data_IF_283590029646
#
_entry.id   IF_283590029646
#
_cell.length_a   1.000
_cell.length_b   1.000
_cell.length_c   1.000
_cell.angle_alpha   90.00
_cell.angle_beta   90.00
_cell.angle_gamma   90.00
#
_symmetry.space_group_name_H-M   'P 1'
#
loop_
_entity.id
_entity.type
_entity.pdbx_description
1 polymer ?
#
# COMPACT_ATOMS: atom_id res chain seq x y z
N UNK A 1 9.04 -63.30 4.65
CA UNK A 1 9.48 -62.27 4.53
C UNK A 1 9.10 -61.28 3.87
N UNK A 2 8.18 -60.24 4.18
CA UNK A 2 7.51 -59.08 3.56
C UNK A 2 8.06 -58.37 3.01
N UNK A 3 8.32 -58.24 1.97
CA UNK A 3 8.71 -57.74 0.53
C UNK A 3 7.93 -56.08 0.68
N UNK A 4 8.67 -55.09 1.40
CA UNK A 4 8.04 -53.32 1.41
C UNK A 4 7.95 -52.98 -0.07
N UNK A 5 6.84 -52.85 -0.67
CA UNK A 5 6.83 -52.38 -2.13
C UNK A 5 7.22 -51.12 -2.03
N UNK A 6 8.28 -50.10 -2.88
CA UNK A 6 8.80 -48.87 -2.68
C UNK A 6 7.29 -47.76 -2.87
N UNK A 7 6.77 -47.28 -2.25
CA UNK A 7 5.60 -46.70 -2.39
C UNK A 7 6.29 -45.51 -4.12
N UNK A 8 5.19 -45.13 -4.54
CA UNK A 8 5.35 -44.41 -5.56
C UNK A 8 5.70 -43.05 -5.61
N UNK A 9 7.11 -43.00 -6.08
CA UNK A 9 7.29 -41.06 -5.91
C UNK A 9 6.80 -40.54 -7.10
N UNK A 10 6.70 -39.28 -6.50
CA UNK A 10 6.14 -38.09 -7.18
C UNK A 10 6.59 -38.01 -8.13
N UNK A 11 6.09 -38.41 -9.26
CA UNK A 11 6.68 -37.82 -10.65
C UNK A 11 7.37 -36.14 -10.54
N UNK A 12 8.09 -35.64 -11.09
CA UNK A 12 8.92 -34.24 -11.26
C UNK A 12 7.82 -33.48 -11.32
N UNK A 13 7.13 -33.78 -12.53
CA UNK A 13 5.96 -32.91 -13.14
C UNK A 13 4.71 -32.28 -12.18
N UNK A 14 4.42 -33.59 -11.30
CA UNK A 14 3.25 -32.57 -10.44
C UNK A 14 4.42 -32.17 -9.06
N UNK A 15 5.77 -32.06 -8.76
CA UNK A 15 5.94 -30.62 -7.77
C UNK A 15 6.38 -29.66 -8.63
N UNK A 16 6.41 -29.75 -9.88
CA UNK A 16 6.74 -28.14 -10.75
C UNK A 16 5.58 -27.59 -10.84
N UNK A 17 4.54 -28.12 -10.82
CA UNK A 17 3.43 -27.96 -11.18
C UNK A 17 2.51 -27.65 -9.43
N UNK A 18 3.07 -28.17 -8.61
CA UNK A 18 2.59 -27.44 -7.28
C UNK A 18 3.06 -26.19 -7.30
N UNK A 19 4.67 -25.91 -6.69
CA UNK A 19 5.36 -24.76 -7.13
C UNK A 19 5.09 -23.58 -8.34
N UNK A 20 4.47 -24.13 -9.12
CA UNK A 20 3.89 -23.36 -10.09
C UNK A 20 2.90 -22.08 -9.45
N UNK A 21 1.66 -23.10 -8.82
CA UNK A 21 0.63 -22.43 -8.33
C UNK A 21 0.92 -21.95 -7.29
N UNK A 22 1.76 -22.43 -6.48
CA UNK A 22 2.02 -21.64 -5.35
C UNK A 22 2.92 -20.42 -5.80
N UNK A 23 3.51 -20.26 -6.29
CA UNK A 23 4.09 -18.69 -6.88
C UNK A 23 3.32 -17.67 -7.61
N UNK A 24 2.67 -18.48 -8.02
CA UNK A 24 1.21 -17.14 -8.81
C UNK A 24 0.77 -17.06 -7.56
N UNK A 25 -0.14 -17.93 -6.25
CA UNK A 25 -0.73 -17.41 -5.11
C UNK A 25 -0.17 -16.40 -4.63
N UNK A 26 0.75 -16.61 -4.26
CA UNK A 26 1.75 -15.84 -3.66
C UNK A 26 1.90 -14.12 -4.12
N UNK A 27 2.35 -13.90 -5.55
CA UNK A 27 2.12 -12.68 -5.85
C UNK A 27 0.48 -12.36 -6.03
N UNK A 28 -0.70 -12.90 -6.08
CA UNK A 28 -1.98 -12.70 -6.21
C UNK A 28 -1.81 -12.47 -4.83
N UNK A 29 -1.41 -12.77 -3.47
CA UNK A 29 -1.55 -12.32 -2.30
C UNK A 29 -0.83 -10.57 -1.72
N UNK A 30 0.42 -10.44 -2.74
CA UNK A 30 1.25 -9.68 -2.53
C UNK A 30 0.52 -8.43 -3.25
N UNK A 31 0.13 -8.62 -4.47
CA UNK A 31 -1.22 -7.43 -5.61
C UNK A 31 -1.83 -7.32 -4.28
N UNK A 32 -2.64 -7.87 -3.94
CA UNK A 32 -3.89 -7.40 -2.89
C UNK A 32 -3.40 -7.04 -2.08
N UNK A 33 -2.34 -7.32 -1.17
CA UNK A 33 -1.73 -6.37 0.17
C UNK A 33 -1.15 -5.07 -0.76
N UNK A 34 -0.56 -4.89 -1.55
CA UNK A 34 -0.05 -3.81 -1.99
C UNK A 34 -1.56 -2.87 -2.47
N UNK A 35 -2.51 -3.15 -3.06
CA UNK A 35 -3.87 -2.82 -3.52
C UNK A 35 -4.32 -1.95 -2.39
N UNK A 36 -4.67 -2.96 -1.01
CA UNK A 36 -4.81 -2.74 -0.06
C UNK A 36 -4.33 -1.47 0.94
N UNK A 37 -3.22 -1.59 0.68
CA UNK A 37 -2.36 -0.57 1.51
C UNK A 37 -2.79 0.78 0.73
N UNK A 38 -2.43 0.96 -0.53
CA UNK A 38 -2.97 1.88 -1.52
C UNK A 38 -4.07 2.60 -1.24
N UNK A 39 -4.85 1.69 -0.87
CA UNK A 39 -6.41 2.12 -1.45
C UNK A 39 -6.96 2.75 0.41
N UNK A 40 -6.18 2.70 1.27
CA UNK A 40 -5.95 3.81 2.97
C UNK A 40 -5.77 4.79 2.39
N UNK A 41 -5.34 5.51 1.53
CA UNK A 41 -4.90 6.91 1.26
C UNK A 41 -6.09 7.87 0.49
N UNK A 42 -6.58 6.70 -0.86
CA UNK A 42 -8.06 7.92 -0.85
C UNK A 42 -9.06 7.21 -0.19
N UNK A 43 -9.20 6.70 0.94
CA UNK A 43 -9.93 6.64 2.16
C UNK A 43 -10.06 7.43 3.00
N UNK A 44 -8.47 7.87 3.52
CA UNK A 44 -8.21 8.65 4.34
C UNK A 44 -8.63 10.00 4.26
N UNK A 45 -8.20 10.32 2.38
CA UNK A 45 -8.75 11.75 2.19
C UNK A 45 -10.28 11.36 2.25
N UNK A 46 -11.01 10.57 1.71
CA UNK A 46 -12.67 10.54 1.69
C UNK A 46 -13.07 10.82 2.85
N UNK A 47 -12.41 10.01 3.83
CA UNK A 47 -13.29 10.41 5.37
C UNK A 47 -12.85 11.72 6.23
N UNK A 48 -11.70 12.27 5.75
CA UNK A 48 -11.35 13.99 6.27
C UNK A 48 -11.70 14.57 5.23
N UNK A 49 -12.38 14.54 3.79
CA UNK A 49 -13.01 15.24 3.21
C UNK A 49 -14.93 15.44 3.49
N UNK A 50 -15.55 14.34 4.05
CA UNK A 50 -16.90 14.27 4.89
C UNK A 50 -16.54 15.40 5.96
N UNK A 51 -15.84 15.02 6.53
CA UNK A 51 -15.70 15.28 8.34
C UNK A 51 -15.36 16.71 8.11
N UNK A 52 -15.08 17.40 7.04
CA UNK A 52 -14.38 19.11 6.53
C UNK A 52 -12.79 18.93 7.03
N UNK A 53 -12.18 19.68 6.29
CA UNK A 53 -10.82 19.45 6.29
C UNK A 53 -10.25 20.66 7.71
N UNK A 54 -11.34 21.90 7.53
CA UNK A 54 -11.38 22.72 8.67
C UNK A 54 -11.56 22.56 10.05
N UNK A 55 -12.31 21.00 10.23
CA UNK A 55 -13.12 21.00 11.28
C UNK A 55 -12.06 19.78 12.04
N UNK A 56 -11.25 18.91 11.17
CA UNK A 56 -10.22 17.61 10.96
C UNK A 56 -9.16 19.14 11.64
N UNK A 57 -8.33 20.41 11.35
CA UNK A 57 -7.52 20.88 11.94
C UNK A 57 -7.61 21.70 13.49
N UNK A 58 -9.06 22.10 13.20
CA UNK A 58 -9.46 22.45 14.40
C UNK A 58 -9.44 21.56 15.90
N UNK A 59 -9.72 20.19 15.33
CA UNK A 59 -9.67 19.27 16.17
C UNK A 59 -8.34 18.85 16.74
N UNK A 60 -7.36 18.31 15.72
CA UNK A 60 -6.16 18.42 15.33
C UNK A 60 -5.12 19.50 16.26
N UNK A 61 -4.89 19.04 17.35
CA UNK A 61 -4.12 20.24 18.38
C UNK A 61 -2.64 19.96 18.29
N UNK A 62 -2.12 19.62 16.84
CA UNK A 62 -0.89 19.65 16.62
C UNK A 62 0.11 20.13 16.32
N UNK A 63 -0.47 20.93 15.93
CA UNK A 63 0.93 21.98 14.47
C UNK A 63 1.40 23.20 15.45
N UNK A 64 0.00 23.89 15.74
CA UNK A 64 0.22 25.49 16.34
C UNK A 64 -0.59 25.58 17.60
N UNK A 65 -0.20 26.05 18.49
CA UNK A 65 -0.81 26.47 19.69
C UNK A 65 -1.91 27.29 19.60
N UNK A 66 -3.01 26.97 20.50
CA UNK A 66 -4.22 27.55 19.78
C UNK A 66 -4.00 28.94 20.64
N UNK A 67 -3.07 29.71 21.31
CA UNK A 67 -3.06 31.27 21.42
C UNK A 67 -1.70 31.50 20.15
N UNK A 68 -1.53 31.48 18.94
CA UNK A 68 -0.56 31.71 18.78
C UNK A 68 -1.09 32.16 17.05
N UNK A 69 -2.96 32.05 16.57
CA UNK A 69 -3.10 32.64 15.41
C UNK A 69 -4.54 31.77 15.01
N UNK A 70 -5.53 32.17 14.34
CA UNK A 70 -6.70 31.94 13.45
C UNK A 70 -6.58 31.18 12.62
N UNK A 71 -7.18 30.10 12.15
CA UNK A 71 -7.42 28.69 11.17
C UNK A 71 -8.13 29.64 9.65
N UNK A 72 -7.42 29.64 8.76
CA UNK A 72 -7.80 30.10 7.37
C UNK A 72 -8.23 28.98 6.27
N UNK A 73 -7.57 27.82 6.11
CA UNK A 73 -8.42 26.62 6.11
C UNK A 73 -7.66 25.43 5.83
N UNK A 74 -8.37 24.55 6.16
CA UNK A 74 -7.99 22.89 6.12
C UNK A 74 -7.97 22.62 4.89
N UNK A 75 -6.99 21.87 4.30
CA UNK A 75 -6.96 21.29 2.77
C UNK A 75 -5.94 19.80 2.70
N UNK A 76 -5.89 19.20 1.74
CA UNK A 76 -5.57 18.09 1.38
C UNK A 76 -4.14 18.76 0.64
N UNK A 77 -2.90 18.28 1.41
CA UNK A 77 -1.45 18.15 0.36
C UNK A 77 -1.13 16.85 0.00
N UNK A 78 -0.87 16.99 -1.64
CA UNK A 78 -0.01 15.83 -2.35
C UNK A 78 0.96 15.52 -1.90
N UNK A 79 1.89 16.44 -1.46
CA UNK A 79 3.18 16.40 -1.18
C UNK A 79 3.91 16.65 0.23
N UNK A 80 4.09 16.20 1.46
CA UNK A 80 3.75 15.19 2.03
C UNK A 80 1.89 14.87 1.96
N UNK A 81 1.88 13.90 1.42
CA UNK A 81 0.54 13.05 1.61
C UNK A 81 -0.50 13.01 2.57
N UNK A 82 -1.94 13.89 2.74
CA UNK A 82 -2.31 14.09 4.10
C UNK A 82 -3.06 15.87 4.52
N UNK A 83 -3.50 16.06 5.77
CA UNK A 83 -4.49 16.93 5.81
C UNK A 83 -3.27 18.12 6.18
N UNK A 84 -3.19 18.90 5.60
CA UNK A 84 -2.64 20.18 5.80
C UNK A 84 -3.40 21.57 6.56
N UNK A 85 -2.77 22.62 7.09
CA UNK A 85 -3.85 23.62 7.84
C UNK A 85 -3.25 24.62 7.72
N UNK A 86 -3.91 25.77 7.00
CA UNK A 86 -3.02 27.18 6.80
C UNK A 86 -3.36 28.36 8.07
N UNK A 87 -2.53 28.89 8.47
CA UNK A 87 -3.09 29.68 9.61
C UNK A 87 -2.59 30.97 9.42
N UNK A 88 -3.18 31.94 10.12
CA UNK A 88 -2.66 33.47 10.32
C UNK A 88 -2.30 33.29 12.09
N UNK A 89 -1.00 34.07 12.04
CA UNK A 89 -0.31 34.42 13.27
C UNK A 89 -0.44 35.21 13.69
N UNK A 90 -0.54 35.80 15.09
CA UNK A 90 -0.97 37.63 16.02
C UNK A 90 0.03 38.06 15.40
N UNK A 91 1.01 38.36 14.13
CA UNK A 91 1.39 39.18 14.00
C UNK A 91 0.81 39.48 12.04
N UNK A 92 -0.16 38.62 12.21
CA UNK A 92 -0.57 38.26 10.42
C UNK A 92 0.32 38.09 9.20
N UNK A 93 1.34 37.31 9.81
CA UNK A 93 2.09 35.84 9.10
C UNK A 93 0.92 34.99 8.81
N UNK A 94 0.85 34.63 7.51
CA UNK A 94 0.55 32.83 7.11
C UNK A 94 1.42 31.80 7.67
N UNK A 95 1.29 30.73 8.05
CA UNK A 95 1.64 29.60 8.11
C UNK A 95 1.02 28.38 7.81
N UNK A 96 2.03 27.85 6.93
CA UNK A 96 1.20 26.42 6.69
C UNK A 96 1.78 25.32 7.53
N UNK A 97 0.99 24.25 8.01
CA UNK A 97 1.35 23.25 8.95
C UNK A 97 1.38 22.19 8.06
N UNK A 98 1.92 21.36 7.53
CA UNK A 98 1.78 20.18 6.53
C UNK A 98 2.45 18.56 7.17
N UNK A 99 1.34 17.80 6.71
CA UNK A 99 1.37 16.27 7.04
C UNK A 99 2.65 15.52 7.46
N UNK A 100 2.66 14.99 8.12
CA UNK A 100 4.47 14.06 8.30
C UNK A 100 4.26 13.19 7.13
N UNK A 101 5.39 13.06 6.85
CA UNK A 101 5.33 11.77 5.88
C UNK A 101 4.98 10.41 5.76
N UNK A 102 4.74 9.59 7.20
CA UNK A 102 3.98 9.14 7.05
C UNK A 102 3.56 8.42 6.45
N UNK A 103 1.85 8.59 5.76
CA UNK A 103 0.85 8.31 4.81
C UNK A 103 1.67 8.45 3.21
N UNK A 104 2.41 9.08 3.16
CA UNK A 104 3.32 9.39 1.67
C UNK A 104 4.47 8.11 1.87
N UNK A 105 5.04 7.84 3.01
CA UNK A 105 5.68 6.55 3.23
C UNK A 105 5.05 5.10 3.10
N UNK A 106 3.76 4.87 3.05
CA UNK A 106 3.15 3.67 3.24
C UNK A 106 2.35 3.96 2.11
N UNK A 107 1.99 4.80 1.41
CA UNK A 107 1.47 5.36 -0.19
C UNK A 107 2.77 4.44 -1.03
N UNK A 108 4.07 5.10 -0.92
CA UNK A 108 5.22 3.96 -1.54
C UNK A 108 5.13 2.29 -1.38
N UNK A 109 5.50 1.94 -0.15
CA UNK A 109 5.18 0.97 0.37
C UNK A 109 4.04 0.10 -0.54
N UNK A 110 2.90 0.51 -0.44
CA UNK A 110 1.94 -0.29 -0.94
C UNK A 110 1.97 -0.33 -2.31
N UNK A 111 2.42 1.05 -3.66
CA UNK A 111 2.81 0.55 -5.03
C UNK A 111 4.14 0.01 -4.71
N UNK A 112 5.36 -0.02 -4.05
CA UNK A 112 6.60 -1.19 -4.55
C UNK A 112 5.80 -2.82 -4.07
N UNK A 113 5.08 -2.55 -3.37
CA UNK A 113 4.71 -4.46 -2.85
C UNK A 113 3.26 -4.06 -4.69
N UNK A 114 2.58 -3.86 -4.82
CA UNK A 114 1.58 -3.86 -6.13
C UNK A 114 2.27 -3.82 -7.24
N UNK A 115 3.75 -3.38 -7.38
CA UNK A 115 4.71 -3.67 -8.58
C UNK A 115 5.17 -4.98 -8.25
N UNK A 116 5.64 -5.41 -7.57
CA UNK A 116 6.94 -6.23 -6.93
C UNK A 116 5.74 -7.86 -7.32
N UNK A 117 4.42 -7.46 -7.11
CA UNK A 117 3.19 -8.60 -7.29
C UNK A 117 3.15 -8.47 -8.42
N UNK A 118 2.39 -7.93 -9.12
CA UNK A 118 2.40 -7.90 -10.22
C UNK A 118 3.81 -8.70 -11.62
N UNK A 119 4.97 -7.87 -11.10
CA UNK A 119 6.02 -8.44 -11.81
C UNK A 119 6.37 -10.26 -11.68
N UNK A 120 5.68 -10.20 -10.25
CA UNK A 120 6.01 -11.65 -10.07
C UNK A 120 4.90 -13.32 -11.13
N UNK A 121 3.76 -12.32 -10.70
CA UNK A 121 2.60 -12.89 -11.33
C UNK A 121 2.82 -12.92 -13.47
N UNK A 122 3.48 -11.98 -13.31
CA UNK A 122 3.80 -11.79 -15.27
C UNK A 122 4.84 -12.58 -15.22
N UNK A 123 6.19 -12.76 -14.50
CA UNK A 123 7.14 -13.31 -14.65
C UNK A 123 6.76 -15.17 -14.38
N UNK A 124 6.28 -15.43 -13.37
CA UNK A 124 5.73 -16.90 -13.59
C UNK A 124 4.69 -17.28 -14.19
N UNK A 125 4.06 -16.41 -15.02
CA UNK A 125 3.17 -16.83 -16.48
C UNK A 125 4.03 -17.07 -17.62
N UNK A 126 5.27 -16.03 -17.68
CA UNK A 126 6.11 -16.53 -18.92
C UNK A 126 7.43 -17.77 -18.85
N UNK A 127 7.61 -18.07 -17.57
CA UNK A 127 8.46 -19.25 -17.14
C UNK A 127 7.65 -20.19 -17.26
N UNK A 128 6.13 -20.50 -17.03
CA UNK A 128 4.98 -21.69 -17.02
C UNK A 128 4.75 -21.52 -18.28
N UNK A 129 5.13 -21.02 -19.70
CA UNK A 129 5.15 -20.94 -21.24
C UNK A 129 6.63 -22.04 -21.65
N UNK A 130 7.12 -21.55 -20.69
CA UNK A 130 8.83 -21.96 -21.36
C UNK A 130 9.36 -23.46 -21.47
N UNK A 131 8.32 -24.46 -20.20
CA UNK A 131 8.43 -25.53 -20.15
C UNK A 131 8.10 -26.44 -21.59
N UNK A 132 9.05 -26.56 -22.44
CA UNK A 132 8.82 -27.42 -23.35
C UNK A 132 7.94 -28.64 -22.84
N UNK A 133 7.00 -29.37 -23.62
CA UNK A 133 6.79 -30.70 -23.10
C UNK A 133 8.01 -31.21 -23.64
N UNK A 134 9.19 -32.09 -22.57
CA UNK A 134 10.35 -33.05 -23.16
C UNK A 134 9.31 -34.00 -23.39
N UNK A 135 9.22 -34.12 -25.00
CA UNK A 135 8.42 -35.84 -25.71
C UNK A 135 10.36 -36.62 -25.64
#
# INVERSE_FOLDING_TARGET
MTETQPGPRPTAVRRALSARRLTLLVGLVVVAVGLVILALVPLQYWTLSTQGFDDACNSSLGGVPPESGELVRGFWSWWPLGEACEWTLLDGTYVIDRPDSSTTAVAIIGAVLLLAGIGLTIASRFLSRRVPAEA
#
